data_IF_465821551080
#
_entry.id   IF_465821551080
#
_cell.length_a   1.000
_cell.length_b   1.000
_cell.length_c   1.000
_cell.angle_alpha   90.00
_cell.angle_beta   90.00
_cell.angle_gamma   90.00
#
_symmetry.space_group_name_H-M   'P 1'
#
loop_
_entity.id
_entity.type
_entity.pdbx_description
1 polymer ?
#
# COMPACT_ATOMS: atom_id res chain seq x y z
N UNK A 1 -22.49 -11.42 11.32
CA UNK A 1 -21.13 -11.61 10.17
C UNK A 1 -22.12 -11.82 9.19
N UNK A 2 -21.64 -10.68 8.01
CA UNK A 2 -22.02 -11.03 6.50
C UNK A 2 -22.27 -11.78 6.15
N UNK A 3 -23.22 -12.45 5.24
CA UNK A 3 -22.93 -13.71 4.50
C UNK A 3 -21.97 -13.93 3.39
N UNK A 4 -21.18 -12.54 3.22
CA UNK A 4 -20.39 -12.34 1.74
C UNK A 4 -18.90 -12.78 2.03
N UNK A 5 -18.69 -12.75 3.48
CA UNK A 5 -17.01 -12.77 4.05
C UNK A 5 -16.26 -12.18 3.29
N UNK A 6 -14.99 -12.80 2.95
CA UNK A 6 -14.05 -12.28 2.61
C UNK A 6 -14.38 -12.38 0.80
N UNK A 7 -14.81 -12.49 0.05
CA UNK A 7 -15.56 -12.69 -0.97
C UNK A 7 -15.57 -11.38 -2.21
N UNK A 8 -16.07 -10.46 -1.25
CA UNK A 8 -15.97 -8.92 -2.43
C UNK A 8 -14.64 -8.45 -1.87
N UNK A 9 -13.72 -9.02 -1.39
CA UNK A 9 -12.40 -8.49 -1.01
C UNK A 9 -11.77 -9.01 -2.63
N UNK A 10 -11.38 -10.38 -2.30
CA UNK A 10 -11.56 -11.43 -3.67
C UNK A 10 -11.89 -10.92 -4.91
N UNK A 11 -13.48 -10.80 -5.27
CA UNK A 11 -13.31 -10.19 -6.42
C UNK A 11 -12.84 -9.25 -7.37
N UNK A 12 -13.00 -8.12 -5.91
CA UNK A 12 -12.19 -6.93 -6.19
C UNK A 12 -10.70 -6.70 -6.69
N UNK A 13 -9.65 -7.70 -5.95
CA UNK A 13 -8.73 -8.20 -6.32
C UNK A 13 -8.37 -8.78 -7.02
N UNK A 14 -9.20 -9.49 -7.85
CA UNK A 14 -8.87 -10.52 -8.88
C UNK A 14 -7.90 -11.54 -8.93
N UNK A 15 -7.87 -12.07 -7.74
CA UNK A 15 -6.92 -13.05 -7.40
C UNK A 15 -6.60 -14.15 -7.88
N UNK A 16 -7.40 -14.27 -8.83
CA UNK A 16 -7.31 -15.38 -9.91
C UNK A 16 -7.62 -15.59 -11.72
N UNK A 17 -7.48 -13.50 -11.81
CA UNK A 17 -7.30 -13.17 -13.13
C UNK A 17 -5.77 -12.34 -13.18
N UNK A 18 -6.41 -11.32 -13.27
CA UNK A 18 -4.63 -10.44 -13.79
C UNK A 18 -4.45 -9.43 -12.39
N UNK A 19 -5.58 -10.01 -11.25
CA UNK A 19 -4.88 -9.31 -9.72
C UNK A 19 -3.37 -9.49 -9.44
N UNK A 20 -2.83 -8.78 -8.75
CA UNK A 20 -1.44 -8.68 -8.67
C UNK A 20 -1.44 -8.42 -7.21
N UNK A 21 -1.48 -9.29 -6.42
CA UNK A 21 -1.21 -9.29 -4.81
C UNK A 21 -0.47 -10.21 -4.07
N UNK A 22 0.81 -10.00 -4.37
CA UNK A 22 2.01 -11.22 -3.68
C UNK A 22 1.60 -11.87 -2.61
N UNK A 23 1.22 -11.25 -1.39
CA UNK A 23 0.97 -11.91 -0.23
C UNK A 23 -0.11 -12.78 -0.28
N UNK A 24 -1.12 -12.55 -0.95
CA UNK A 24 -2.27 -13.70 -1.38
C UNK A 24 -2.09 -14.88 -2.11
N UNK A 25 -0.90 -14.79 -3.19
CA UNK A 25 -0.75 -15.53 -4.51
C UNK A 25 1.16 -15.99 -4.65
N UNK A 26 1.14 -17.40 -3.30
CA UNK A 26 2.36 -17.56 -3.01
C UNK A 26 2.65 -18.04 -4.44
N UNK A 27 2.30 -18.38 -5.80
CA UNK A 27 2.58 -18.87 -6.73
C UNK A 27 3.13 -17.62 -7.89
N UNK A 28 2.86 -16.21 -7.73
CA UNK A 28 3.20 -15.13 -8.29
C UNK A 28 4.82 -15.22 -8.60
N UNK A 29 4.85 -14.58 -9.55
CA UNK A 29 6.31 -14.34 -10.09
C UNK A 29 6.22 -12.69 -10.07
N UNK A 30 7.47 -12.77 -10.24
CA UNK A 30 7.81 -10.82 -10.96
C UNK A 30 7.45 -10.71 -12.11
N UNK A 31 6.89 -10.30 -12.78
CA UNK A 31 6.05 -9.62 -13.97
C UNK A 31 7.04 -8.65 -15.21
N UNK A 32 8.35 -8.23 -14.47
CA UNK A 32 9.22 -7.56 -14.87
C UNK A 32 8.27 -5.42 -15.31
N UNK A 33 7.78 -5.84 -14.25
CA UNK A 33 7.09 -4.41 -13.97
C UNK A 33 8.11 -3.07 -13.46
N UNK A 34 8.28 -2.05 -14.50
CA UNK A 34 8.63 -1.25 -13.85
C UNK A 34 8.38 -0.23 -12.89
N UNK A 35 8.90 0.20 -11.95
CA UNK A 35 8.37 1.32 -11.16
C UNK A 35 6.76 2.14 -11.88
N UNK A 36 7.39 2.58 -12.98
CA UNK A 36 6.07 3.21 -13.47
C UNK A 36 4.72 2.59 -13.60
N UNK A 37 4.81 1.57 -14.16
CA UNK A 37 3.94 0.40 -14.14
C UNK A 37 2.83 -0.30 -12.72
N UNK A 38 3.94 -0.16 -11.93
CA UNK A 38 3.65 -0.45 -11.22
C UNK A 38 2.29 0.67 -10.41
N UNK A 39 2.79 2.01 -10.68
CA UNK A 39 1.87 3.19 -9.86
C UNK A 39 0.64 3.53 -10.84
N UNK A 40 1.32 2.96 -12.07
CA UNK A 40 -0.21 3.25 -13.03
C UNK A 40 -0.77 1.56 -13.04
N UNK A 41 -0.36 0.68 -12.25
CA UNK A 41 -1.29 -0.73 -11.51
C UNK A 41 -2.29 0.03 -10.64
N UNK A 42 -1.56 0.22 -9.75
CA UNK A 42 -2.09 0.85 -8.39
C UNK A 42 -3.18 1.87 -8.40
N UNK A 43 -2.71 3.06 -9.60
CA UNK A 43 -3.77 3.92 -10.02
C UNK A 43 -5.18 3.47 -10.52
N UNK A 44 -5.04 2.19 -11.43
CA UNK A 44 -6.36 1.60 -12.23
C UNK A 44 -6.83 0.55 -10.89
N UNK A 45 -6.27 0.11 -9.78
CA UNK A 45 -6.86 -0.80 -9.35
C UNK A 45 -8.42 -0.95 -8.67
N UNK A 46 -9.74 -0.80 -9.60
CA UNK A 46 -11.10 -0.60 -9.36
C UNK A 46 -11.28 1.22 -9.01
N UNK A 47 -12.25 1.24 -8.45
CA UNK A 47 -12.48 2.41 -8.06
C UNK A 47 -12.20 2.90 -6.80
N UNK A 48 -11.40 2.19 -5.95
CA UNK A 48 -10.30 2.23 -4.81
C UNK A 48 -8.86 2.20 -5.43
N UNK A 49 -8.78 2.89 -6.60
CA UNK A 49 -7.59 2.88 -6.97
C UNK A 49 -6.74 3.71 -6.42
N UNK A 50 -5.31 3.69 -5.94
CA UNK A 50 -4.54 4.26 -4.30
C UNK A 50 -3.60 4.86 -5.19
N UNK A 51 -3.19 5.84 -5.11
CA UNK A 51 -2.31 6.67 -5.37
C UNK A 51 -0.86 6.42 -4.15
N UNK A 52 -0.80 5.31 -3.66
CA UNK A 52 0.45 4.97 -3.51
C UNK A 52 1.60 5.13 -4.19
N UNK A 53 2.93 5.63 -2.80
CA UNK A 53 4.17 6.07 -3.41
C UNK A 53 4.13 7.39 -3.80
N UNK A 54 3.04 8.20 -4.75
CA UNK A 54 2.99 9.51 -5.36
C UNK A 54 1.97 9.67 -4.84
N UNK A 55 1.00 10.80 -4.37
CA UNK A 55 -0.22 11.25 -4.41
C UNK A 55 -0.39 12.25 -5.42
N UNK A 56 -1.02 11.81 -6.19
CA UNK A 56 -1.75 12.54 -7.39
C UNK A 56 -2.90 12.89 -7.64
N UNK A 57 -3.09 14.48 -8.15
CA UNK A 57 -4.28 14.87 -8.56
C UNK A 57 -4.62 16.32 -9.00
N UNK A 58 -5.57 16.93 -9.28
CA UNK A 58 -5.73 17.95 -10.26
C UNK A 58 -6.67 18.51 -9.50
N UNK A 59 -6.00 19.84 -8.95
CA UNK A 59 -6.36 21.04 -7.66
C UNK A 59 -5.91 22.38 -8.21
N UNK A 60 -7.10 23.21 -7.93
CA UNK A 60 -6.64 24.33 -8.13
C UNK A 60 -5.64 24.54 -8.14
N UNK A 61 -4.74 25.83 -8.92
CA UNK A 61 -4.24 26.43 -9.21
C UNK A 61 -4.24 27.55 -7.62
N UNK A 62 -3.02 27.84 -6.73
CA UNK A 62 -2.98 28.92 -5.80
C UNK A 62 -2.53 30.00 -6.52
N UNK A 63 -1.95 29.95 -7.56
CA UNK A 63 -1.26 31.07 -7.79
C UNK A 63 -2.25 31.91 -8.88
N UNK A 64 -3.23 30.85 -9.65
CA UNK A 64 -3.93 30.87 -10.83
C UNK A 64 -5.19 30.82 -11.00
N UNK A 65 -6.37 31.21 -9.75
CA UNK A 65 -7.21 30.18 -8.90
C UNK A 65 -8.41 30.22 -9.87
N UNK A 66 -8.48 30.30 -11.08
CA UNK A 66 -9.37 30.28 -12.33
C UNK A 66 -8.68 29.06 -13.24
N UNK A 67 -7.94 27.99 -12.52
CA UNK A 67 -7.22 26.90 -13.24
C UNK A 67 -6.87 25.92 -12.46
N UNK A 68 -6.51 25.04 -13.47
CA UNK A 68 -6.08 24.01 -12.74
C UNK A 68 -4.79 23.33 -13.00
N UNK A 69 -4.10 22.29 -11.91
CA UNK A 69 -2.58 21.58 -12.22
C UNK A 69 -2.83 20.75 -11.68
N UNK A 70 -1.92 19.44 -12.17
CA UNK A 70 -1.70 18.48 -12.23
C UNK A 70 -1.10 18.51 -10.39
N UNK A 71 -0.85 18.28 -9.69
CA UNK A 71 -0.59 18.56 -8.20
C UNK A 71 0.44 16.47 -8.17
N UNK A 72 1.58 16.84 -7.61
CA UNK A 72 2.41 15.57 -6.81
C UNK A 72 2.44 16.12 -5.67
N UNK A 73 2.15 15.25 -4.91
CA UNK A 73 2.20 15.37 -3.34
C UNK A 73 3.49 13.95 -2.84
N UNK A 74 3.63 13.70 -2.11
CA UNK A 74 4.60 12.69 -0.97
C UNK A 74 3.17 11.72 -0.71
N UNK A 75 3.93 10.64 -0.14
CA UNK A 75 3.04 9.30 0.00
C UNK A 75 2.22 9.20 1.33
N UNK A 76 0.97 8.53 1.11
CA UNK A 76 0.44 8.97 2.48
C UNK A 76 0.98 7.25 2.96
N UNK A 77 1.30 7.78 4.24
CA UNK A 77 2.00 6.19 5.21
C UNK A 77 0.89 5.65 5.89
N UNK A 78 1.27 4.72 6.34
CA UNK A 78 -0.41 3.86 7.11
C UNK A 78 -0.15 4.22 8.60
N UNK A 79 1.28 4.77 9.16
CA UNK A 79 0.84 5.25 10.57
C UNK A 79 1.15 6.62 10.38
N UNK A 80 -0.10 7.09 11.21
CA UNK A 80 -0.53 8.58 11.32
C UNK A 80 1.00 9.84 11.30
N UNK A 81 1.91 9.31 11.82
CA UNK A 81 2.96 10.04 11.73
C UNK A 81 4.45 9.53 11.20
N UNK A 82 4.92 10.20 10.36
CA UNK A 82 5.90 9.84 10.06
C UNK A 82 7.16 9.65 10.79
N UNK A 83 7.44 10.14 12.33
CA UNK A 83 8.17 9.95 13.15
C UNK A 83 7.87 8.50 13.86
N UNK A 84 6.85 8.14 13.93
CA UNK A 84 6.77 6.64 14.64
C UNK A 84 7.13 5.88 13.29
N UNK A 85 7.65 5.93 12.20
CA UNK A 85 8.61 5.01 11.55
C UNK A 85 9.90 5.28 11.44
N UNK A 86 10.62 6.55 12.45
CA UNK A 86 12.21 6.82 12.53
C UNK A 86 12.62 6.80 13.95
N UNK A 87 11.53 6.38 14.73
CA UNK A 87 12.17 6.31 16.25
C UNK A 87 13.12 5.28 16.64
N UNK A 88 12.70 3.61 16.44
CA UNK A 88 13.42 2.72 16.40
C UNK A 88 12.56 1.70 15.84
N UNK A 89 12.91 1.13 15.19
CA UNK A 89 12.38 -0.03 14.43
C UNK A 89 11.37 -1.18 14.62
N UNK A 90 12.46 -1.50 15.87
CA UNK A 90 11.22 -2.72 16.95
C UNK A 90 10.36 -1.75 17.72
N UNK A 91 9.77 -0.38 17.46
CA UNK A 91 8.96 0.31 18.43
C UNK A 91 7.98 -0.59 18.57
N UNK A 92 6.65 0.14 19.42
CA UNK A 92 5.79 -0.99 19.83
C UNK A 92 4.85 -0.60 17.98
N UNK A 93 4.31 0.71 17.70
CA UNK A 93 3.46 0.90 16.85
C UNK A 93 4.03 0.15 15.06
N UNK A 94 5.68 -0.23 15.03
CA UNK A 94 5.92 -0.95 13.79
C UNK A 94 5.40 -2.02 14.66
N UNK A 95 6.03 -2.80 15.30
CA UNK A 95 5.25 -4.29 15.85
C UNK A 95 4.40 -4.42 15.61
N UNK A 96 3.27 -3.38 16.00
CA UNK A 96 1.81 -3.66 15.92
C UNK A 96 1.10 -3.42 14.44
N UNK A 97 2.10 -2.71 13.53
CA UNK A 97 1.59 -2.94 12.12
C UNK A 97 2.11 -4.16 11.74
N UNK A 98 2.96 -4.91 11.55
CA UNK A 98 3.52 -5.72 10.94
C UNK A 98 2.98 -6.99 11.54
N UNK A 99 2.20 -7.19 12.46
CA UNK A 99 1.47 -8.20 13.28
C UNK A 99 -0.10 -7.86 13.01
N UNK A 100 -0.61 -6.43 12.39
CA UNK A 100 -1.56 -6.90 12.38
C UNK A 100 -1.27 -7.27 10.66
N UNK A 101 -0.95 -6.32 9.96
CA UNK A 101 -0.46 -7.11 8.52
C UNK A 101 -0.52 -8.99 8.41
N UNK A 102 0.49 -9.76 8.89
CA UNK A 102 0.38 -10.87 9.20
C UNK A 102 -0.71 -11.19 9.84
N UNK A 103 -1.83 -10.91 10.65
CA UNK A 103 -2.89 -11.76 11.11
C UNK A 103 -3.89 -11.40 10.23
N UNK A 104 -4.37 -9.60 9.38
CA UNK A 104 -5.25 -10.10 8.31
C UNK A 104 -4.98 -10.48 7.43
N UNK A 105 -3.60 -10.96 6.67
CA UNK A 105 -3.23 -11.64 5.78
C UNK A 105 -4.26 -13.35 5.81
N UNK A 106 -3.10 -14.05 7.18
CA UNK A 106 -3.53 -15.36 7.45
C UNK A 106 -5.13 -14.88 7.62
N UNK A 107 -5.88 -14.25 7.64
CA UNK A 107 -7.27 -14.13 8.12
C UNK A 107 -7.85 -14.08 6.66
N UNK A 108 -7.56 -13.54 5.80
CA UNK A 108 -7.57 -14.01 4.26
C UNK A 108 -6.54 -15.19 3.77
N UNK A 109 -6.33 -16.00 4.50
CA UNK A 109 -5.51 -17.12 3.55
C UNK A 109 -3.83 -17.20 3.49
N UNK A 110 -3.34 -16.14 3.24
CA UNK A 110 -1.96 -16.30 3.33
C UNK A 110 -1.24 -17.69 4.01
N UNK A 111 -0.51 -17.95 3.36
CA UNK A 111 0.52 -18.74 4.61
C UNK A 111 1.21 -18.11 5.60
N UNK A 112 0.86 -18.36 6.43
CA UNK A 112 2.06 -17.84 8.14
C UNK A 112 3.54 -17.23 7.62
N UNK A 113 3.60 -17.86 6.77
CA UNK A 113 6.05 -18.04 6.47
C UNK A 113 5.95 -16.83 5.74
N UNK A 114 4.99 -16.54 4.27
CA UNK A 114 4.96 -15.11 3.47
C UNK A 114 4.33 -14.12 3.82
N UNK A 115 3.01 -14.86 4.57
CA UNK A 115 2.58 -13.29 5.48
C UNK A 115 3.76 -12.60 6.75
N UNK A 116 4.46 -13.52 7.42
CA UNK A 116 5.42 -13.06 7.89
C UNK A 116 6.45 -12.16 7.76
N UNK A 117 6.92 -12.93 6.27
CA UNK A 117 8.08 -12.14 5.85
C UNK A 117 7.83 -10.88 4.81
N UNK A 118 6.63 -11.30 4.46
CA UNK A 118 6.65 -9.94 3.33
C UNK A 118 5.78 -8.61 4.66
N UNK A 119 4.98 -9.10 5.72
CA UNK A 119 5.07 -7.61 6.88
C UNK A 119 6.33 -7.32 7.38
N UNK A 120 7.49 -7.87 7.15
CA UNK A 120 8.64 -7.23 7.62
C UNK A 120 9.13 -6.78 6.54
N UNK A 121 9.30 -6.84 5.36
CA UNK A 121 9.48 -6.12 4.05
C UNK A 121 8.40 -5.21 3.81
N UNK A 122 7.45 -4.76 4.11
CA UNK A 122 6.27 -4.29 3.72
C UNK A 122 6.76 -3.12 4.58
N UNK A 123 6.78 -3.11 6.12
CA UNK A 123 7.60 -2.46 6.96
C UNK A 123 8.66 -1.66 7.03
N UNK A 124 9.56 -2.16 6.85
CA UNK A 124 11.18 -2.03 6.09
C UNK A 124 10.80 -0.73 5.35
N UNK A 125 10.14 -1.25 3.91
CA UNK A 125 10.01 -0.55 3.05
C UNK A 125 9.00 0.76 3.06
N UNK A 126 8.91 0.80 4.08
CA UNK A 126 7.35 2.55 4.21
C UNK A 126 8.46 3.11 5.27
N UNK A 127 9.50 2.46 6.21
CA UNK A 127 10.36 3.29 6.56
C UNK A 127 11.54 3.77 5.84
N UNK A 128 11.90 3.41 4.32
CA UNK A 128 12.61 3.91 3.77
C UNK A 128 11.82 5.23 2.99
N UNK A 129 10.51 5.52 2.41
CA UNK A 129 9.36 6.03 2.11
C UNK A 129 9.43 7.09 3.38
N UNK A 130 9.14 7.42 4.61
CA UNK A 130 9.18 7.56 5.30
C UNK A 130 10.52 8.58 5.71
N UNK A 131 11.69 8.19 5.57
CA UNK A 131 12.88 8.58 5.31
C UNK A 131 13.07 9.87 4.18
N UNK A 132 12.42 9.67 3.25
CA UNK A 132 12.30 10.44 2.15
C UNK A 132 11.33 11.08 1.95
N UNK A 133 10.62 11.16 2.72
CA UNK A 133 9.14 12.28 2.84
C UNK A 133 9.05 13.19 3.81
N UNK A 134 8.63 14.62 3.32
CA UNK A 134 9.08 15.68 4.07
C UNK A 134 8.29 15.85 5.93
N UNK A 135 8.82 16.52 6.77
CA UNK A 135 8.52 16.42 8.09
C UNK A 135 7.38 17.60 7.76
N UNK A 136 6.01 17.62 7.92
CA UNK A 136 5.41 18.96 7.52
C UNK A 136 5.21 19.54 8.95
#
# INVERSE_FOLDING_TARGET
>A
MDKRGKKPLFDLLDLNGNGIYPTLQPSWKDTNMTFLDIVEYLTKVGDVGSNSFVSMGVYQDEMQSDKHIISFSQPRLVLPSRDAYLHQRNSSDLVLYETLYREVHMALGADEKTATEDAKKVVDFEIQLANVSASW
#
